data_IF_360853314682
#
_entry.id   IF_360853314682
#
_cell.length_a   1.000
_cell.length_b   1.000
_cell.length_c   1.000
_cell.angle_alpha   90.00
_cell.angle_beta   90.00
_cell.angle_gamma   90.00
#
_symmetry.space_group_name_H-M   'P 1'
#
loop_
_entity.id
_entity.type
_entity.pdbx_description
1 polymer ?
#
# COMPACT_ATOMS: atom_id res chain seq x y z
N UNK A 1 29.35 -4.25 -8.60
CA UNK A 1 27.58 -4.76 -8.42
C UNK A 1 26.91 -5.63 -7.09
N UNK A 2 28.37 -5.88 -6.34
CA UNK A 2 27.55 -6.54 -4.90
C UNK A 2 27.37 -5.73 -3.63
N UNK A 3 27.73 -3.90 -3.76
CA UNK A 3 27.53 -3.12 -2.88
C UNK A 3 26.71 -2.72 -2.74
N UNK A 4 25.66 -2.82 -3.53
CA UNK A 4 24.36 -1.84 -4.18
C UNK A 4 23.03 -3.17 -3.17
N UNK A 5 23.51 -4.01 -3.45
CA UNK A 5 22.48 -5.50 -2.72
C UNK A 5 22.57 -5.31 -1.41
N UNK A 6 23.78 -4.78 -1.31
CA UNK A 6 23.68 -5.22 0.73
C UNK A 6 22.89 -3.39 1.41
N UNK A 7 22.99 -2.85 0.39
CA UNK A 7 22.26 -1.14 1.19
C UNK A 7 20.33 -1.32 1.22
N UNK A 8 20.24 -2.35 0.52
CA UNK A 8 18.42 -2.90 0.57
C UNK A 8 18.04 -3.92 1.29
N UNK A 9 18.83 -4.78 1.76
CA UNK A 9 18.55 -5.23 3.23
C UNK A 9 19.01 -4.74 4.38
N UNK A 10 19.32 -3.82 4.33
CA UNK A 10 19.09 -3.06 5.47
C UNK A 10 18.17 -1.88 5.97
N UNK A 11 17.05 -1.50 4.90
CA UNK A 11 15.55 -0.98 4.94
C UNK A 11 14.76 -1.38 5.70
N UNK A 12 14.36 -3.15 5.33
CA UNK A 12 13.24 -3.83 5.40
C UNK A 12 12.86 -3.53 6.82
N UNK A 13 13.60 -3.20 7.81
CA UNK A 13 12.95 -2.96 9.60
C UNK A 13 12.44 -2.08 9.83
N UNK A 14 12.65 -1.18 9.14
CA UNK A 14 11.88 0.49 9.25
C UNK A 14 10.65 0.54 8.95
N UNK A 15 9.84 -0.63 7.66
CA UNK A 15 8.61 -0.45 7.23
C UNK A 15 7.65 -1.69 8.17
N UNK A 16 7.88 -1.97 9.56
CA UNK A 16 6.82 -2.37 9.99
C UNK A 16 6.10 -1.90 11.07
N UNK A 17 6.68 -1.00 11.74
CA UNK A 17 5.57 0.15 12.85
C UNK A 17 4.78 1.06 12.28
N UNK A 18 4.04 1.03 11.09
CA UNK A 18 2.84 1.45 10.48
C UNK A 18 1.86 0.46 10.59
N UNK A 19 1.84 -1.19 10.68
CA UNK A 19 0.39 -1.98 10.75
C UNK A 19 -0.50 -2.04 11.73
N UNK A 20 0.06 -1.83 13.11
CA UNK A 20 -1.23 -1.75 13.96
C UNK A 20 -1.57 -0.39 14.46
N UNK A 21 -2.83 0.16 13.41
CA UNK A 21 -3.22 0.99 14.45
C UNK A 21 -4.78 1.15 13.64
N UNK A 22 -5.89 0.05 14.07
CA UNK A 22 -7.55 0.93 14.17
C UNK A 22 -7.84 0.64 12.79
N UNK A 23 -8.86 -0.12 12.96
CA UNK A 23 -10.55 0.10 12.44
C UNK A 23 -11.22 1.23 11.39
N UNK A 24 -10.42 0.50 9.47
CA UNK A 24 -11.02 1.24 8.80
C UNK A 24 -12.81 0.38 8.35
N UNK A 25 -13.52 0.12 9.34
CA UNK A 25 -15.15 -0.46 9.68
C UNK A 25 -15.81 1.39 9.61
N UNK A 26 -15.81 2.24 8.80
CA UNK A 26 -16.99 3.01 8.42
C UNK A 26 -16.90 5.01 7.17
N UNK A 27 -16.85 3.94 6.22
CA UNK A 27 -16.97 4.67 4.96
C UNK A 27 -18.03 3.75 4.14
N UNK A 28 -19.03 3.70 4.70
CA UNK A 28 -20.21 3.51 3.45
C UNK A 28 -20.34 5.08 3.02
N UNK A 29 -20.47 5.49 1.72
CA UNK A 29 -20.62 6.48 1.19
C UNK A 29 -22.17 6.59 1.03
N UNK A 30 -23.20 7.06 1.27
CA UNK A 30 -24.56 7.45 0.56
C UNK A 30 -24.54 8.71 0.08
N UNK A 31 -25.25 8.99 -1.11
CA UNK A 31 -25.86 10.13 -1.50
C UNK A 31 -25.08 11.06 -2.45
N UNK A 32 -25.12 10.46 -3.54
CA UNK A 32 -25.38 11.43 -4.93
C UNK A 32 -26.92 12.59 -4.25
N UNK A 33 -26.34 13.43 -4.17
CA UNK A 33 -27.58 14.90 -4.51
C UNK A 33 -27.13 15.91 -5.79
N UNK A 34 -26.89 15.73 -6.96
CA UNK A 34 -26.95 16.23 -7.75
C UNK A 34 -28.02 17.51 -7.65
N UNK A 35 -27.65 18.71 -7.22
CA UNK A 35 -28.56 19.94 -7.01
C UNK A 35 -28.19 21.02 -8.44
N UNK A 36 -28.96 20.18 -9.14
CA UNK A 36 -29.47 21.58 -10.27
C UNK A 36 -30.61 22.63 -9.60
N UNK A 37 -29.13 23.59 -9.88
CA UNK A 37 -29.79 24.98 -9.10
C UNK A 37 -30.49 25.46 -10.47
N UNK A 38 -32.16 25.41 -10.78
CA UNK A 38 -32.67 25.60 -11.77
C UNK A 38 -33.27 27.02 -11.01
N UNK A 39 -32.75 28.37 -11.06
CA UNK A 39 -33.09 29.70 -10.59
C UNK A 39 -34.59 29.79 -11.67
N UNK A 40 -36.24 29.84 -11.26
CA UNK A 40 -36.75 29.78 -12.09
C UNK A 40 -37.49 31.57 -11.10
N UNK A 41 -36.69 32.46 -11.45
CA UNK A 41 -37.23 33.94 -11.07
C UNK A 41 -37.89 34.40 -12.34
N UNK A 42 -39.27 34.44 -11.98
CA UNK A 42 -39.52 35.24 -13.26
C UNK A 42 -39.07 36.69 -14.00
N UNK A 43 -38.71 36.43 -15.37
CA UNK A 43 -38.16 37.74 -16.18
C UNK A 43 -38.54 38.73 -15.99
N UNK A 44 -38.79 39.83 -15.28
CA UNK A 44 -39.78 41.18 -15.73
C UNK A 44 -38.62 41.61 -16.77
N UNK A 45 -39.31 41.80 -18.54
CA UNK A 45 -38.79 42.87 -19.06
C UNK A 45 -39.22 44.23 -18.77
N UNK A 46 -37.92 45.41 -19.42
CA UNK A 46 -38.36 46.41 -19.35
C UNK A 46 -36.99 46.84 -18.40
N UNK A 47 -35.95 46.89 -18.77
CA UNK A 47 -35.61 48.57 -18.36
C UNK A 47 -34.20 48.61 -19.50
N UNK A 48 -34.03 48.65 -20.74
CA UNK A 48 -33.52 49.33 -21.82
C UNK A 48 -31.65 49.26 -21.44
N UNK A 49 -31.12 49.19 -20.99
CA UNK A 49 -29.59 49.59 -20.51
C UNK A 49 -29.18 48.87 -21.68
N UNK A 50 -28.59 50.45 -22.50
CA UNK A 50 -27.47 49.94 -23.39
C UNK A 50 -26.23 50.06 -22.37
N UNK A 51 -25.57 48.42 -22.70
CA UNK A 51 -24.37 47.83 -21.97
C UNK A 51 -23.80 48.14 -23.26
N UNK A 52 -22.81 49.47 -22.93
CA UNK A 52 -21.49 49.14 -23.60
C UNK A 52 -20.85 48.01 -23.77
N UNK A 53 -20.54 47.16 -24.74
CA UNK A 53 -19.52 46.18 -24.90
C UNK A 53 -18.17 46.20 -24.17
N UNK A 54 -18.54 45.71 -22.93
CA UNK A 54 -17.26 46.28 -22.16
C UNK A 54 -15.98 44.69 -22.71
N UNK A 55 -14.93 45.67 -23.12
CA UNK A 55 -14.12 44.67 -23.62
C UNK A 55 -13.48 43.67 -22.47
N UNK A 56 -13.51 42.35 -22.88
CA UNK A 56 -13.01 41.42 -22.09
C UNK A 56 -11.73 41.86 -21.78
N UNK A 57 -11.65 42.25 -19.83
CA UNK A 57 -10.49 41.95 -19.58
C UNK A 57 -9.23 41.49 -20.47
N UNK A 58 -8.02 42.24 -20.36
CA UNK A 58 -7.16 41.06 -20.89
C UNK A 58 -6.69 40.05 -19.92
N UNK A 59 -6.95 39.84 -19.13
CA UNK A 59 -7.01 38.71 -18.12
C UNK A 59 -8.24 37.69 -18.44
N UNK A 60 -9.10 37.91 -18.64
CA UNK A 60 -10.19 37.38 -19.12
C UNK A 60 -9.81 36.45 -20.82
N UNK A 61 -9.13 37.26 -21.66
CA UNK A 61 -8.58 36.67 -22.63
C UNK A 61 -7.05 36.12 -22.68
N UNK A 62 -6.75 36.32 -21.45
CA UNK A 62 -5.45 35.47 -21.51
C UNK A 62 -5.99 34.25 -20.90
N UNK A 63 -6.66 33.97 -20.05
CA UNK A 63 -7.68 32.71 -19.30
C UNK A 63 -8.07 32.17 -20.02
N UNK A 64 -8.95 33.07 -21.36
CA UNK A 64 -9.86 32.46 -22.40
C UNK A 64 -9.00 31.17 -23.29
N UNK A 65 -7.48 32.05 -23.88
CA UNK A 65 -6.47 31.64 -24.49
C UNK A 65 -6.07 30.36 -23.95
N UNK A 66 -5.54 30.51 -22.89
CA UNK A 66 -5.02 29.62 -21.32
C UNK A 66 -5.40 28.24 -21.79
N UNK A 67 -7.41 28.27 -21.90
CA UNK A 67 -8.32 27.55 -21.52
C UNK A 67 -8.61 26.85 -23.16
N UNK A 68 -8.18 27.59 -24.02
CA UNK A 68 -8.39 27.19 -25.42
C UNK A 68 -7.91 25.73 -26.01
N UNK A 69 -6.88 25.38 -25.46
CA UNK A 69 -5.80 24.15 -26.09
C UNK A 69 -6.21 23.41 -25.13
N UNK A 70 -7.23 23.45 -24.14
CA UNK A 70 -8.11 22.11 -23.13
C UNK A 70 -9.51 21.98 -24.15
N UNK A 71 -9.68 22.21 -25.10
CA UNK A 71 -11.36 22.10 -25.72
C UNK A 71 -11.59 21.59 -26.93
N UNK A 72 -10.35 21.35 -27.96
CA UNK A 72 -10.11 21.16 -29.04
C UNK A 72 -9.15 20.50 -30.00
N UNK A 73 -8.68 19.27 -30.08
CA UNK A 73 -8.67 18.70 -31.09
C UNK A 73 -9.13 17.24 -31.58
N UNK A 74 -9.46 16.58 -31.32
CA UNK A 74 -10.25 14.95 -31.84
C UNK A 74 -10.94 14.34 -31.52
N UNK A 75 -12.35 14.85 -32.41
CA UNK A 75 -13.49 14.69 -32.20
C UNK A 75 -14.17 13.08 -31.71
N UNK A 76 -13.54 12.48 -31.02
CA UNK A 76 -13.91 11.31 -30.44
C UNK A 76 -12.52 11.04 -28.92
N UNK A 77 -11.90 11.60 -28.47
CA UNK A 77 -11.15 11.51 -27.40
C UNK A 77 -11.78 11.09 -25.94
N UNK A 78 -11.69 10.28 -25.83
CA UNK A 78 -12.30 10.24 -23.89
C UNK A 78 -11.04 9.75 -22.97
N UNK A 79 -10.80 10.72 -22.52
CA UNK A 79 -9.90 10.95 -20.94
C UNK A 79 -10.05 9.79 -20.21
N UNK A 80 -8.76 9.33 -19.58
CA UNK A 80 -8.69 8.67 -18.75
C UNK A 80 -8.87 9.04 -17.47
N UNK A 81 -8.56 10.59 -17.37
CA UNK A 81 -8.68 11.45 -16.37
C UNK A 81 -7.60 11.67 -15.38
N UNK A 82 -6.09 11.22 -15.74
CA UNK A 82 -5.09 11.41 -15.26
C UNK A 82 -4.80 13.63 -15.50
N UNK A 83 -4.80 13.49 -16.62
CA UNK A 83 -4.04 15.21 -16.74
C UNK A 83 -5.26 15.66 -18.14
N UNK A 84 -6.15 16.67 -17.23
CA UNK A 84 -6.80 17.49 -18.14
C UNK A 84 -6.33 18.21 -19.35
N UNK A 85 -6.47 18.21 -20.27
CA UNK A 85 -6.43 18.66 -21.29
C UNK A 85 -4.69 18.91 -22.07
N UNK A 86 -4.42 17.51 -21.89
CA UNK A 86 -3.39 17.27 -22.82
C UNK A 86 -3.78 15.33 -22.85
N UNK A 87 -3.78 15.18 -24.31
CA UNK A 87 -4.27 13.81 -24.74
C UNK A 87 -2.71 12.66 -24.56
N UNK A 88 -1.80 13.53 -25.18
CA UNK A 88 -0.79 12.47 -25.23
C UNK A 88 -0.32 12.02 -23.76
N UNK A 89 -0.52 13.37 -22.77
CA UNK A 89 0.42 12.94 -21.24
C UNK A 89 -0.56 11.97 -20.84
N UNK A 90 -1.80 12.03 -20.89
CA UNK A 90 -2.60 10.81 -20.19
C UNK A 90 -3.13 10.08 -20.97
N UNK A 91 -2.54 9.69 -22.21
CA UNK A 91 -2.57 8.62 -22.60
C UNK A 91 -1.34 7.92 -22.27
N UNK A 92 -0.49 8.44 -22.26
CA UNK A 92 1.30 8.16 -21.87
C UNK A 92 1.26 7.64 -20.45
N UNK A 93 0.50 8.21 -19.50
CA UNK A 93 0.38 8.32 -17.98
C UNK A 93 -0.57 6.82 -17.82
N UNK A 94 -1.77 6.40 -18.07
CA UNK A 94 -2.73 5.60 -18.06
C UNK A 94 -1.40 4.26 -18.46
N UNK A 95 -1.29 4.44 -19.59
CA UNK A 95 -0.43 3.02 -19.81
C UNK A 95 0.60 2.47 -18.95
N UNK A 96 1.38 3.60 -18.33
CA UNK A 96 2.68 3.71 -17.60
C UNK A 96 2.28 3.10 -16.68
N UNK A 97 1.49 3.51 -15.86
CA UNK A 97 0.62 3.19 -14.45
C UNK A 97 0.38 1.86 -14.59
N UNK A 98 -1.05 1.37 -15.64
CA UNK A 98 -1.35 -0.01 -15.92
C UNK A 98 -0.32 -1.20 -15.72
N UNK A 99 1.11 -0.79 -16.75
CA UNK A 99 2.14 -1.50 -17.00
C UNK A 99 2.81 -1.70 -15.88
N UNK A 100 3.23 -0.73 -15.09
CA UNK A 100 3.37 -0.41 -13.89
C UNK A 100 2.95 -1.24 -12.13
N UNK A 101 1.85 -1.41 -12.64
CA UNK A 101 0.88 -1.38 -11.02
C UNK A 101 0.86 -2.80 -11.62
N UNK A 102 0.14 -3.59 -12.64
CA UNK A 102 -0.02 -4.66 -12.80
C UNK A 102 0.45 -5.52 -13.35
N UNK A 103 1.46 -5.29 -14.35
CA UNK A 103 2.72 -6.17 -14.89
C UNK A 103 3.44 -6.86 -13.91
N UNK A 104 4.36 -5.28 -13.38
CA UNK A 104 5.53 -5.19 -12.82
C UNK A 104 4.81 -5.46 -10.95
N UNK A 105 4.11 -4.74 -11.07
CA UNK A 105 3.32 -4.96 -9.06
C UNK A 105 2.81 -6.14 -9.04
N UNK A 106 1.93 -6.73 -9.45
CA UNK A 106 1.05 -7.59 -9.43
C UNK A 106 1.46 -9.12 -9.64
N UNK A 107 2.24 -9.20 -11.17
CA UNK A 107 2.40 -10.44 -11.99
C UNK A 107 4.26 -10.62 -11.27
N UNK A 108 4.88 -9.85 -11.52
CA UNK A 108 6.22 -10.03 -10.98
C UNK A 108 6.56 -10.12 -9.58
N UNK A 109 5.85 -9.02 -9.13
CA UNK A 109 5.87 -9.43 -7.41
C UNK A 109 4.95 -10.42 -6.99
N UNK A 110 4.16 -11.15 -7.82
CA UNK A 110 3.48 -12.62 -7.25
C UNK A 110 4.23 -13.36 -7.46
N UNK A 111 5.02 -13.35 -8.49
CA UNK A 111 6.11 -14.20 -9.08
C UNK A 111 7.79 -14.26 -7.89
N UNK A 112 7.83 -13.06 -7.91
CA UNK A 112 9.21 -13.52 -6.57
C UNK A 112 8.64 -13.76 -5.53
N UNK A 113 7.39 -13.20 -4.64
CA UNK A 113 6.83 -14.33 -3.64
C UNK A 113 6.74 -15.66 -3.84
N UNK A 114 6.36 -16.09 -4.94
CA UNK A 114 5.78 -17.58 -5.12
C UNK A 114 7.17 -17.97 -5.29
N UNK A 115 8.10 -17.56 -5.93
CA UNK A 115 9.70 -18.21 -5.90
C UNK A 115 11.04 -17.98 -5.03
N UNK A 116 9.96 -17.33 -3.57
CA UNK A 116 11.04 -16.52 -2.72
C UNK A 116 11.52 -17.85 -2.06
N UNK A 117 13.03 -18.28 -1.60
CA UNK A 117 13.56 -18.99 -1.10
C UNK A 117 12.92 -19.33 0.24
N UNK A 118 12.95 -20.55 0.84
CA UNK A 118 12.47 -21.10 2.13
C UNK A 118 12.31 -19.75 3.05
N UNK A 119 11.33 -19.24 3.08
CA UNK A 119 10.99 -18.23 4.20
C UNK A 119 10.49 -18.66 5.63
N UNK A 120 11.40 -18.39 6.67
CA UNK A 120 11.50 -18.36 7.59
C UNK A 120 12.34 -20.28 7.59
N UNK A 121 12.92 -20.81 7.35
CA UNK A 121 13.42 -21.69 6.99
C UNK A 121 12.76 -22.86 7.00
N UNK A 122 10.99 -22.88 6.70
CA UNK A 122 9.61 -23.61 7.15
C UNK A 122 10.39 -25.26 6.81
N UNK A 123 10.42 -24.83 5.09
CA UNK A 123 10.85 -26.38 4.77
C UNK A 123 12.06 -26.65 5.22
N UNK A 124 13.32 -26.37 5.39
CA UNK A 124 14.25 -26.85 6.42
C UNK A 124 14.17 -27.27 7.62
N UNK A 125 12.75 -26.95 8.25
CA UNK A 125 12.97 -27.43 9.84
C UNK A 125 11.67 -28.73 9.54
N UNK A 126 10.84 -28.81 8.52
CA UNK A 126 9.90 -29.98 8.23
C UNK A 126 10.81 -30.93 7.72
N UNK A 127 12.57 -30.72 7.04
CA UNK A 127 13.07 -32.01 6.91
C UNK A 127 14.09 -32.34 7.40
N UNK A 128 14.58 -31.11 8.74
CA UNK A 128 15.26 -31.63 10.00
C UNK A 128 14.48 -32.07 10.78
N UNK A 129 13.57 -32.19 11.40
CA UNK A 129 12.37 -32.67 12.09
C UNK A 129 12.18 -34.12 11.78
N UNK A 130 12.02 -34.68 10.25
CA UNK A 130 11.35 -35.77 9.93
C UNK A 130 12.84 -36.86 9.86
N UNK A 131 13.96 -36.24 9.72
CA UNK A 131 15.53 -37.00 10.17
C UNK A 131 15.43 -37.38 11.68
N UNK A 132 15.17 -36.22 12.50
CA UNK A 132 15.64 -36.42 13.86
C UNK A 132 14.73 -37.26 14.76
N UNK A 133 12.95 -37.37 14.06
CA UNK A 133 12.48 -38.22 14.66
C UNK A 133 12.83 -39.61 14.04
N UNK A 134 13.45 -39.98 12.75
CA UNK A 134 13.92 -41.30 12.33
C UNK A 134 14.74 -41.62 13.51
N UNK A 135 15.85 -40.59 13.49
CA UNK A 135 16.75 -40.72 14.38
C UNK A 135 16.84 -41.60 15.76
N UNK A 136 15.89 -40.76 16.62
CA UNK A 136 15.12 -41.26 17.81
C UNK A 136 14.02 -42.41 17.88
N UNK A 137 13.18 -42.58 17.03
CA UNK A 137 12.60 -43.95 16.57
C UNK A 137 14.11 -44.90 17.09
N UNK A 138 15.03 -44.85 16.05
CA UNK A 138 15.90 -45.99 16.13
C UNK A 138 16.77 -46.08 17.13
N UNK A 139 16.94 -44.70 18.16
CA UNK A 139 17.39 -45.24 19.42
C UNK A 139 16.71 -45.51 20.42
N UNK A 140 14.95 -46.02 20.12
CA UNK A 140 13.72 -46.31 21.16
C UNK A 140 13.71 -44.76 22.34
N UNK A 141 14.20 -43.43 22.02
CA UNK A 141 13.86 -42.78 22.82
C UNK A 141 12.22 -41.78 22.51
N UNK A 142 11.76 -40.91 23.54
CA UNK A 142 10.75 -40.24 23.51
C UNK A 142 10.77 -39.31 21.54
N UNK A 143 9.97 -38.91 21.18
CA UNK A 143 9.95 -38.21 20.04
C UNK A 143 10.52 -36.64 20.35
N UNK A 144 9.68 -36.27 21.33
CA UNK A 144 10.39 -34.60 22.03
C UNK A 144 10.21 -34.50 23.35
N UNK A 145 12.07 -34.76 23.71
CA UNK A 145 12.27 -34.41 25.01
C UNK A 145 11.25 -33.20 25.34
N UNK A 146 10.65 -32.90 26.75
CA UNK A 146 10.02 -32.35 27.66
C UNK A 146 11.21 -30.60 28.16
N UNK A 147 12.37 -31.68 29.03
CA UNK A 147 13.59 -30.82 28.68
C UNK A 147 14.40 -30.67 27.84
N UNK A 148 14.11 -28.95 27.53
CA UNK A 148 14.67 -28.20 25.85
C UNK A 148 16.45 -28.36 26.97
N UNK A 149 16.93 -28.30 28.03
CA UNK A 149 17.94 -28.30 28.65
C UNK A 149 18.27 -29.12 29.13
N UNK A 150 19.83 -29.59 29.41
CA UNK A 150 20.51 -30.81 30.20
C UNK A 150 20.14 -29.98 31.99
N UNK A 151 19.65 -30.30 32.90
CA UNK A 151 19.26 -29.98 34.18
C UNK A 151 20.69 -29.99 35.02
N UNK A 152 21.86 -31.07 34.15
CA UNK A 152 22.98 -30.92 35.18
C UNK A 152 23.72 -29.40 34.90
N UNK A 153 23.08 -28.65 33.58
CA UNK A 153 23.73 -27.65 33.42
C UNK A 153 22.73 -26.39 33.78
N UNK A 154 22.12 -26.35 34.93
CA UNK A 154 21.23 -25.32 35.60
C UNK A 154 21.84 -26.05 37.09
N UNK A 155 22.81 -24.94 37.40
CA UNK A 155 23.04 -24.86 39.06
C UNK A 155 21.68 -24.02 39.27
N UNK A 156 20.43 -24.83 40.00
CA UNK A 156 20.01 -23.37 41.10
C UNK A 156 20.39 -23.22 42.31
N UNK A 157 20.34 -21.94 42.66
CA UNK A 157 20.57 -21.51 43.62
C UNK A 157 20.03 -22.25 45.03
N UNK A 158 20.71 -21.94 46.19
CA UNK A 158 20.17 -22.85 47.43
C UNK A 158 19.23 -22.02 47.58
N UNK A 159 18.38 -22.16 48.81
CA UNK A 159 17.40 -21.88 49.10
C UNK A 159 17.67 -20.91 50.28
N UNK A 160 18.99 -21.00 50.98
CA UNK A 160 20.15 -20.31 51.35
C UNK A 160 20.28 -19.12 50.81
N UNK A 161 20.97 -19.11 49.51
CA UNK A 161 21.43 -18.11 48.95
C UNK A 161 20.13 -17.05 48.30
N UNK A 162 18.60 -17.63 48.32
CA UNK A 162 17.81 -16.84 47.66
C UNK A 162 17.43 -15.68 48.74
N UNK A 163 17.26 -15.73 50.06
CA UNK A 163 16.78 -15.13 51.05
C UNK A 163 15.37 -14.82 51.45
N UNK A 164 14.61 -14.27 51.81
CA UNK A 164 13.44 -13.79 51.68
C UNK A 164 13.06 -12.78 50.22
N UNK A 165 13.09 -13.54 49.05
CA UNK A 165 13.09 -13.20 48.20
C UNK A 165 11.61 -13.07 47.57
N UNK A 166 10.65 -12.42 47.41
CA UNK A 166 9.55 -12.61 47.27
C UNK A 166 9.37 -13.71 45.92
N UNK A 167 9.12 -14.70 45.95
CA UNK A 167 8.99 -15.76 44.50
C UNK A 167 7.95 -15.03 44.02
N UNK A 168 7.67 -14.41 43.27
CA UNK A 168 6.44 -14.09 41.85
C UNK A 168 6.62 -15.14 40.58
N UNK A 169 5.72 -15.80 41.21
CA UNK A 169 4.99 -17.21 40.12
C UNK A 169 4.59 -16.56 38.94
#
# INVERSE_FOLDING_TARGET
MATLLRSVGRQGRALQTIVNNKSFRSLIFPLLKHKASISTSEKKKDVGAVVQPMEKSEELKKLTEKFKDTSDTEENYVSYGYEPGNRDKDWFLYHMIMFACISLGVCWGGFILAYMPDYKLRDWSHREAFLELERREKEGLPLVDPDYTKIELSSLPSDEEIGETEIVI
#
